data_IF_934485675677
#
_entry.id   IF_934485675677
#
_cell.length_a   1.000
_cell.length_b   1.000
_cell.length_c   1.000
_cell.angle_alpha   90.00
_cell.angle_beta   90.00
_cell.angle_gamma   90.00
#
_symmetry.space_group_name_H-M   'P 1'
#
loop_
_entity.id
_entity.type
_entity.pdbx_description
1 polymer ?
#
# COMPACT_ATOMS: atom_id res chain seq x y z
N UNK A 1 17.57 -11.04 -1.46
CA UNK A 1 17.69 -10.32 -3.23
C UNK A 1 16.41 -9.48 -2.05
N UNK A 2 17.23 -7.57 -2.33
CA UNK A 2 16.45 -6.40 -2.00
C UNK A 2 15.74 -5.83 -3.57
N UNK A 3 14.81 -5.97 -3.78
CA UNK A 3 14.08 -5.00 -4.90
C UNK A 3 13.99 -3.80 -4.21
N UNK A 4 14.06 -2.97 -5.37
CA UNK A 4 13.04 -1.54 -5.09
C UNK A 4 12.03 -1.13 -5.94
N UNK A 5 10.90 -0.41 -4.86
CA UNK A 5 9.87 -0.24 -5.54
C UNK A 5 9.59 1.15 -5.98
N UNK A 6 8.98 0.96 -6.87
CA UNK A 6 8.69 2.16 -7.75
C UNK A 6 7.21 2.64 -7.78
N UNK A 7 6.78 3.80 -7.18
CA UNK A 7 5.68 4.41 -6.64
C UNK A 7 5.29 5.31 -8.22
N UNK A 8 4.48 5.26 -8.94
CA UNK A 8 3.70 5.94 -10.03
C UNK A 8 2.86 6.89 -9.43
N UNK A 9 3.35 8.14 -10.60
CA UNK A 9 2.78 9.71 -9.87
C UNK A 9 1.39 9.30 -9.58
N UNK A 10 0.17 8.41 -10.04
CA UNK A 10 -1.19 8.73 -9.69
C UNK A 10 -1.45 7.79 -8.73
N UNK A 11 -0.46 6.79 -8.32
CA UNK A 11 -0.32 6.02 -6.73
C UNK A 11 -0.08 6.97 -6.10
N UNK A 12 1.26 7.59 -6.06
CA UNK A 12 1.39 8.63 -4.97
C UNK A 12 -0.13 9.76 -4.46
N UNK A 13 -0.69 9.81 -5.18
CA UNK A 13 -2.09 10.85 -5.17
C UNK A 13 -3.00 10.34 -4.36
N UNK A 14 -3.08 8.76 -4.94
CA UNK A 14 -4.20 8.34 -4.36
C UNK A 14 -3.59 7.91 -2.47
N UNK A 15 -2.21 7.27 -2.42
CA UNK A 15 -1.76 7.64 -1.24
C UNK A 15 -2.17 8.37 -0.41
N UNK A 16 -1.71 9.63 -0.34
CA UNK A 16 -2.09 11.09 -0.01
C UNK A 16 -3.52 10.89 -0.14
N UNK A 17 -4.32 11.00 -0.64
CA UNK A 17 -5.84 11.10 -0.34
C UNK A 17 -6.32 10.15 0.61
N UNK A 18 -5.43 8.75 0.58
CA UNK A 18 -6.44 7.83 1.83
C UNK A 18 -5.65 8.18 2.69
N UNK A 19 -4.38 8.89 2.88
CA UNK A 19 -3.91 9.53 3.94
C UNK A 19 -5.00 10.67 4.95
N UNK A 20 -5.09 11.61 4.09
CA UNK A 20 -6.05 12.62 4.39
C UNK A 20 -7.71 12.23 4.73
N UNK A 21 -7.80 11.14 3.74
CA UNK A 21 -9.03 10.84 4.28
C UNK A 21 -8.81 9.92 5.85
N UNK A 22 -7.86 9.47 6.27
CA UNK A 22 -8.02 8.36 7.36
C UNK A 22 -7.55 9.75 8.71
N UNK A 23 -7.26 10.44 8.47
CA UNK A 23 -6.69 11.68 9.02
C UNK A 23 -8.00 12.55 9.57
N UNK A 24 -8.96 12.80 9.01
CA UNK A 24 -10.27 13.20 8.90
C UNK A 24 -11.10 12.46 9.34
N UNK A 25 -10.97 11.50 9.60
CA UNK A 25 -11.73 10.52 10.57
C UNK A 25 -11.22 10.31 12.06
N UNK A 26 -10.15 10.41 12.09
CA UNK A 26 -9.68 10.29 13.58
C UNK A 26 -8.06 10.84 13.84
N UNK A 27 -7.63 11.79 14.80
CA UNK A 27 -6.24 12.42 14.46
C UNK A 27 -5.35 11.18 14.90
N UNK A 28 -4.23 11.09 13.94
CA UNK A 28 -3.11 10.30 13.70
C UNK A 28 -3.52 9.28 13.02
N UNK A 29 -4.82 9.13 12.41
CA UNK A 29 -4.97 7.49 11.67
C UNK A 29 -4.39 7.83 10.57
N UNK A 30 -4.46 8.87 9.66
CA UNK A 30 -3.14 9.01 8.43
C UNK A 30 -2.39 8.74 8.99
N UNK A 31 -1.67 8.79 9.41
CA UNK A 31 0.08 8.57 10.30
C UNK A 31 -0.25 6.77 10.17
N UNK A 32 -0.93 6.46 10.69
CA UNK A 32 -1.36 4.98 11.36
C UNK A 32 -1.33 3.86 10.04
N UNK A 33 -2.12 4.36 9.15
CA UNK A 33 -2.20 4.07 7.73
C UNK A 33 -0.84 4.19 6.90
N UNK A 34 0.02 5.29 6.99
CA UNK A 34 1.06 5.24 6.15
C UNK A 34 2.14 4.21 6.91
N UNK A 35 2.29 3.84 7.63
CA UNK A 35 2.98 2.86 8.72
C UNK A 35 2.44 1.69 8.29
N UNK A 36 1.43 1.33 8.11
CA UNK A 36 0.50 0.04 8.14
C UNK A 36 1.17 -0.69 6.31
N UNK A 37 1.14 0.40 5.76
CA UNK A 37 1.04 0.65 4.14
C UNK A 37 2.87 -0.03 4.03
N UNK A 38 4.00 1.05 4.59
CA UNK A 38 5.48 0.69 4.95
C UNK A 38 5.77 -0.66 5.08
N UNK A 39 4.76 -1.17 5.86
CA UNK A 39 5.09 -2.74 6.54
C UNK A 39 4.81 -3.55 5.21
N UNK A 40 3.62 -3.39 4.43
CA UNK A 40 3.47 -4.07 3.42
C UNK A 40 4.93 -4.09 2.08
N UNK A 41 5.22 -2.73 1.97
CA UNK A 41 6.25 -2.43 1.21
C UNK A 41 7.54 -2.87 1.38
N UNK A 42 7.64 -3.23 2.97
CA UNK A 42 8.61 -4.18 3.21
C UNK A 42 8.83 -5.43 2.62
N UNK A 43 7.81 -5.92 2.80
CA UNK A 43 7.25 -7.37 2.38
C UNK A 43 7.25 -7.65 1.06
N UNK A 44 6.89 -6.46 0.13
CA UNK A 44 7.24 -6.58 -1.22
C UNK A 44 8.35 -6.38 -1.61
N UNK A 45 9.21 -5.62 -1.29
CA UNK A 45 10.89 -5.42 -1.22
C UNK A 45 11.50 -6.73 -0.89
N UNK A 46 10.90 -7.68 -1.03
CA UNK A 46 12.25 -9.31 -0.34
C UNK A 46 10.78 -10.23 -0.33
N UNK A 47 9.83 -10.11 -1.32
CA UNK A 47 9.03 -11.13 -1.79
C UNK A 47 7.97 -10.48 -2.79
N UNK A 48 8.38 -10.37 -3.95
CA UNK A 48 7.42 -9.27 -4.74
C UNK A 48 6.60 -10.81 -5.42
N UNK A 49 6.94 -12.09 -5.62
CA UNK A 49 6.08 -12.83 -6.21
C UNK A 49 5.15 -13.44 -5.01
N UNK A 50 4.87 -13.03 -3.87
CA UNK A 50 4.20 -13.60 -2.63
C UNK A 50 2.80 -13.71 -3.05
N UNK A 51 1.83 -12.30 -3.64
CA UNK A 51 1.00 -12.61 -3.97
C UNK A 51 0.19 -13.01 -5.68
N UNK A 52 -0.74 -13.68 -5.43
CA UNK A 52 -0.81 -14.52 -6.71
C UNK A 52 -1.25 -13.44 -7.99
N UNK A 53 -1.43 -13.62 -8.93
CA UNK A 53 -1.65 -12.54 -10.16
C UNK A 53 -3.06 -12.86 -10.49
N UNK A 54 -3.90 -11.87 -10.64
CA UNK A 54 -5.19 -11.66 -10.61
C UNK A 54 -6.03 -11.12 -11.47
N UNK A 55 -4.98 -10.48 -12.71
CA UNK A 55 -5.27 -9.51 -13.78
C UNK A 55 -4.35 -9.96 -14.97
N UNK A 56 -5.05 -10.23 -15.86
CA UNK A 56 -4.47 -9.93 -17.57
C UNK A 56 -3.96 -8.34 -17.32
N UNK A 57 -2.64 -8.56 -17.99
CA UNK A 57 -1.57 -9.55 -18.84
C UNK A 57 -0.17 -9.50 -17.92
N UNK A 58 -0.70 -9.24 -16.03
CA UNK A 58 0.22 -9.98 -14.74
C UNK A 58 0.06 -9.36 -13.81
N UNK A 59 -0.77 -8.48 -13.46
CA UNK A 59 -1.40 -7.53 -12.43
C UNK A 59 -1.12 -8.68 -11.11
N UNK A 60 -0.60 -8.70 -9.78
CA UNK A 60 -0.66 -8.85 -8.58
C UNK A 60 -1.55 -8.17 -7.91
N UNK A 61 -2.28 -8.59 -6.98
CA UNK A 61 -3.12 -7.40 -6.03
C UNK A 61 -2.68 -7.83 -4.81
N UNK A 62 -2.34 -6.96 -3.80
CA UNK A 62 -2.01 -7.45 -2.52
C UNK A 62 -3.59 -6.94 -1.28
N UNK A 63 -4.54 -7.34 -0.97
CA UNK A 63 -5.58 -6.78 -0.35
C UNK A 63 -5.00 -6.38 0.67
N UNK A 64 -4.65 -5.16 1.08
CA UNK A 64 -4.65 -4.59 2.74
C UNK A 64 -6.25 -4.91 3.22
N UNK A 65 -5.86 -5.74 4.27
CA UNK A 65 -6.98 -5.66 5.09
C UNK A 65 -7.73 -4.60 5.58
N UNK A 66 -8.98 -4.99 5.70
CA UNK A 66 -9.75 -3.71 6.03
C UNK A 66 -9.13 -3.04 6.86
N UNK A 67 -8.01 -1.90 6.56
CA UNK A 67 -7.96 -0.58 7.73
C UNK A 67 -9.33 -0.22 8.17
N UNK A 68 -9.74 -0.94 9.28
CA UNK A 68 -10.74 -0.42 10.11
C UNK A 68 -10.79 0.64 10.62
N UNK A 69 -11.35 1.78 10.03
CA UNK A 69 -11.92 3.15 11.07
C UNK A 69 -11.97 2.70 12.67
#
# INVERSE_FOLDING_TARGET
MVFNIIILDLAEIEIDESIKFYESKSKGLGKHFLIYLKGYFKILKTNPKLFGIKKAPGFRELILSKFLL
#
